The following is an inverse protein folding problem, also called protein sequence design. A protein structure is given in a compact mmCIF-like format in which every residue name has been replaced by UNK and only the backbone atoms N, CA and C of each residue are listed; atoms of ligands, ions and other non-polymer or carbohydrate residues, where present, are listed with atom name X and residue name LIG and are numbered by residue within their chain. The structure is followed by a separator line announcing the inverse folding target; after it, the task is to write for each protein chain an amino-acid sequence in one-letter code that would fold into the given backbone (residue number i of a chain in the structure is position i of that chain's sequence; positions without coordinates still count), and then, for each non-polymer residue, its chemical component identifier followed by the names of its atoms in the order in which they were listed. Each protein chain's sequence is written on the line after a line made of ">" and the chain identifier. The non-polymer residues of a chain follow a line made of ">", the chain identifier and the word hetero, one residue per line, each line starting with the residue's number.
data_IF_164811794316
#
_entry.id   IF_164811794316
#
_cell.length_a   1.000
_cell.length_b   1.000
_cell.length_c   1.000
_cell.angle_alpha   90.00
_cell.angle_beta   90.00
_cell.angle_gamma   90.00
#
_symmetry.space_group_name_H-M   'P 1'
#
loop_
_entity.id
_entity.type
_entity.pdbx_description
1 polymer ?
#
# COMPACT_ATOMS: atom_id res chain seq x y z
N UNK A 1 4.88 0.53 6.35
CA UNK A 1 3.76 0.85 6.87
C UNK A 1 3.19 -0.14 7.54
N UNK A 2 2.61 0.47 8.55
CA UNK A 2 2.04 -0.20 9.85
C UNK A 2 0.95 -0.59 9.85
N UNK A 3 -0.34 -1.46 10.98
CA UNK A 3 -1.67 -1.34 11.15
C UNK A 3 -2.30 -1.41 9.66
N UNK A 4 -1.54 -2.90 9.09
CA UNK A 4 -2.02 -2.85 7.71
C UNK A 4 -3.57 -3.55 8.32
N UNK A 5 -4.73 -2.76 7.31
CA UNK A 5 -6.34 -3.24 7.20
C UNK A 5 -6.63 -4.02 5.55
N UNK A 6 -6.50 -4.97 5.55
CA UNK A 6 -6.77 -5.73 4.52
C UNK A 6 -8.39 -5.91 3.82
N UNK A 7 -9.01 -5.32 3.15
CA UNK A 7 -10.79 -5.48 2.99
C UNK A 7 -10.97 -6.55 2.01
N UNK A 8 -10.27 -6.30 0.85
CA UNK A 8 -10.99 -7.80 -0.50
C UNK A 8 -10.07 -9.00 -0.42
N UNK A 9 -8.95 -9.21 0.74
CA UNK A 9 -8.14 -10.18 1.15
C UNK A 9 -7.82 -10.09 2.76
N UNK A 10 -8.56 -11.43 3.23
CA UNK A 10 -7.58 -11.60 4.59
C UNK A 10 -6.79 -11.55 5.00
N UNK A 11 -5.77 -11.50 3.87
CA UNK A 11 -4.58 -11.21 4.58
C UNK A 11 -3.43 -11.35 3.51
N UNK A 12 -2.56 -10.32 3.41
CA UNK A 12 -1.10 -10.81 2.38
C UNK A 12 -0.32 -11.50 2.83
N UNK A 13 -0.29 -12.72 1.99
CA UNK A 13 0.74 -13.91 2.11
C UNK A 13 1.78 -13.87 0.61
N UNK A 14 1.37 -13.45 -0.22
CA UNK A 14 2.51 -13.14 -1.20
C UNK A 14 2.69 -11.73 -1.61
N UNK A 15 4.10 -11.28 -2.15
CA UNK A 15 3.71 -9.96 -2.46
C UNK A 15 2.91 -10.21 -3.70
N UNK A 16 2.47 -8.75 -4.21
CA UNK A 16 1.31 -8.46 -4.90
C UNK A 16 1.63 -7.38 -5.74
N UNK A 17 1.25 -6.98 -6.89
CA UNK A 17 1.26 -5.29 -7.45
C UNK A 17 -0.14 -4.40 -7.24
N UNK A 18 0.01 -3.82 -7.06
CA UNK A 18 -1.28 -2.53 -6.66
C UNK A 18 -0.63 -1.20 -7.16
N UNK A 19 -1.71 -0.39 -7.71
CA UNK A 19 -1.76 0.33 -7.62
C UNK A 19 -1.79 1.57 -6.14
N UNK A 20 -0.80 2.09 -5.48
CA UNK A 20 -0.54 2.79 -4.47
C UNK A 20 -1.06 4.00 -4.06
N UNK A 21 -1.45 4.64 -3.41
CA UNK A 21 -1.93 6.36 -3.33
C UNK A 21 -0.92 6.20 -1.65
N UNK A 22 -0.59 7.09 -1.67
CA UNK A 22 0.22 7.67 -0.44
C UNK A 22 -0.52 9.05 0.49
N UNK A 23 -1.76 9.46 -0.39
CA UNK A 23 -2.49 10.89 -0.28
C UNK A 23 -3.69 10.82 -0.74
N UNK A 24 -4.86 11.60 -0.52
CA UNK A 24 -6.00 11.61 -1.30
C UNK A 24 -6.23 11.73 -2.65
N UNK A 25 -5.48 12.85 -3.04
CA UNK A 25 -5.52 13.70 -4.27
C UNK A 25 -4.50 12.61 -5.12
N UNK A 26 -3.87 11.40 -4.57
CA UNK A 26 -2.68 11.30 -5.31
C UNK A 26 -3.50 10.15 -6.81
N UNK A 27 -2.72 10.26 -7.82
CA UNK A 27 -3.20 9.43 -9.00
C UNK A 27 -3.00 8.13 -8.61
N UNK A 28 -2.06 7.87 -7.93
CA UNK A 28 -1.55 6.42 -7.16
C UNK A 28 -0.11 6.53 -8.34
N UNK A 29 0.56 5.45 -7.68
CA UNK A 29 2.11 4.84 -7.93
C UNK A 29 1.87 3.50 -8.37
N UNK A 30 2.59 2.77 -9.61
CA UNK A 30 2.62 1.55 -9.13
C UNK A 30 3.44 0.94 -8.42
N UNK A 31 3.38 -0.19 -7.39
CA UNK A 31 4.54 -0.67 -6.90
C UNK A 31 3.91 -2.34 -6.42
N UNK A 32 5.18 -3.03 -6.26
CA UNK A 32 5.21 -4.18 -5.64
C UNK A 32 5.18 -4.21 -3.97
N UNK A 33 3.89 -4.64 -3.60
CA UNK A 33 3.49 -4.68 -1.93
C UNK A 33 4.21 -5.71 -1.11
N UNK A 34 4.83 -6.10 -0.32
CA UNK A 34 5.78 -7.24 0.56
C UNK A 34 4.75 -7.51 1.48
N UNK A 35 4.62 -8.67 2.23
CA UNK A 35 4.11 -9.10 3.16
C UNK A 35 5.31 -8.87 3.78
N UNK A 36 5.56 -8.10 5.30
CA UNK A 36 6.38 -8.24 6.56
C UNK A 36 6.10 -9.09 7.51
N UNK A 37 5.04 -8.92 8.02
CA UNK A 37 4.04 -9.52 9.04
C UNK A 37 2.36 -9.04 8.88
N UNK A 38 1.85 -9.89 9.58
CA UNK A 38 0.21 -9.82 9.43
C UNK A 38 -0.15 -8.57 9.63
N UNK A 39 0.51 -7.68 10.55
CA UNK A 39 0.24 -5.97 10.28
C UNK A 39 0.78 -5.00 9.75
N UNK A 40 1.77 -5.25 8.92
CA UNK A 40 2.80 -4.64 8.33
C UNK A 40 2.98 -5.22 6.97
N UNK A 41 3.33 -4.04 5.74
CA UNK A 41 4.16 -4.83 4.52
C UNK A 41 4.83 -3.54 4.17
N UNK A 42 5.90 -3.67 3.21
CA UNK A 42 6.54 -2.68 2.74
C UNK A 42 5.85 -2.68 1.20
N UNK A 43 6.27 -1.51 0.53
CA UNK A 43 5.78 -1.20 -0.52
C UNK A 43 6.98 -0.47 -1.12
N UNK A 44 7.57 -1.05 -2.79
CA UNK A 44 8.73 -1.00 -3.19
C UNK A 44 7.88 -0.25 -4.54
N UNK A 45 7.57 0.74 -4.75
CA UNK A 45 7.19 1.42 -6.07
C UNK A 45 8.35 1.42 -7.32
N UNK A 46 7.76 0.95 -8.47
CA UNK A 46 8.23 0.57 -9.46
C UNK A 46 8.93 1.92 -10.58
N UNK A 47 8.57 3.13 -9.88
CA UNK A 47 9.23 4.54 -10.39
C UNK A 47 9.51 5.32 -8.83
N UNK A 48 10.20 6.22 -8.66
CA UNK A 48 10.03 7.25 -7.37
C UNK A 48 9.40 8.20 -7.03
N UNK A 49 8.71 7.19 -5.92
CA UNK A 49 7.61 7.82 -5.37
C UNK A 49 7.89 9.40 -4.76
N UNK A 50 7.37 10.85 -4.97
CA UNK A 50 8.39 11.62 -4.29
C UNK A 50 7.12 12.33 -2.87
N UNK A 51 7.86 13.20 -2.33
CA UNK A 51 6.72 13.32 -0.82
C UNK A 51 6.36 12.46 -0.01
N UNK A 52 6.76 11.06 -0.22
CA UNK A 52 6.83 9.98 1.31
C UNK A 52 6.37 10.85 2.32
N UNK A 53 5.78 10.91 3.49
CA UNK A 53 5.53 11.33 4.80
C UNK A 53 5.15 10.51 5.84
N UNK A 54 5.83 10.15 6.62
CA UNK A 54 5.00 9.90 7.98
C UNK A 54 3.78 9.92 8.46
N UNK A 55 2.97 9.68 8.90
CA UNK A 55 1.81 9.65 9.66
C UNK A 55 0.79 9.64 8.43
N UNK A 56 0.86 9.52 7.05
CA UNK A 56 0.30 9.57 5.99
C UNK A 56 -0.61 8.12 5.73
N UNK A 57 -1.96 8.15 5.53
CA UNK A 57 -2.52 6.55 5.17
C UNK A 57 -1.92 6.18 3.39
N UNK A 58 -1.31 5.08 3.68
CA UNK A 58 -1.27 4.53 2.20
C UNK A 58 -2.54 3.50 2.34
N UNK A 59 -3.04 3.71 0.52
CA UNK A 59 -3.90 2.31 0.38
C UNK A 59 -3.45 1.75 -1.20
N UNK A 60 -3.96 1.04 -1.01
CA UNK A 60 -3.43 -0.64 -2.20
C UNK A 60 -4.63 -0.48 -2.80
N UNK A 61 -4.81 -0.53 -4.35
CA UNK A 61 -5.51 -0.55 -5.38
C UNK A 61 -5.21 -1.69 -6.39
N UNK A 62 -6.10 -2.91 -6.53
CA UNK A 62 -5.92 -3.26 -7.65
C UNK A 62 -7.52 -2.71 -9.08
N UNK A 63 -7.03 -2.56 -9.55
CA UNK A 63 -7.70 -1.48 -10.50
C UNK A 63 -8.59 -0.14 -9.80
N UNK A 64 -10.03 -0.92 -9.78
CA UNK A 64 -11.03 0.27 -8.91
C UNK A 64 -11.14 -1.01 -7.38
N UNK A 65 -10.75 -1.61 -7.49
CA UNK A 65 -11.03 -2.66 -6.04
C UNK A 65 -9.98 -2.19 -5.15
N UNK A 66 -10.23 -1.80 -3.76
CA UNK A 66 -9.33 -1.56 -2.25
C UNK A 66 -9.15 -3.08 -2.10
N UNK A 67 -7.73 -2.73 -2.07
CA UNK A 67 -7.18 -4.21 -1.74
C UNK A 67 -7.25 -3.83 0.08
N UNK A 68 -6.55 -3.20 0.50
CA UNK A 68 -6.41 -2.54 1.93
C UNK A 68 -5.51 -0.97 2.15
N UNK A 69 -5.28 -1.00 3.18
CA UNK A 69 -4.28 0.24 3.27
C UNK A 69 -3.63 0.30 5.06
N UNK A 70 -2.68 1.30 5.57
CA UNK A 70 -2.07 0.77 6.79
C UNK A 70 -1.22 2.69 6.25
N UNK A 71 -0.71 2.46 7.58
CA UNK A 71 0.05 3.69 7.53
C UNK A 71 1.66 3.87 7.28
N UNK A 72 2.12 4.70 7.03
CA UNK A 72 3.43 5.21 6.46
C UNK A 72 4.34 5.49 8.12
N UNK A 73 4.83 4.94 8.34
CA UNK A 73 6.40 5.21 9.64
C UNK A 73 7.16 5.43 8.85
#
# INVERSE_FOLDING_TARGET
>A
ASNANFISIPKLTNPIKALVKIRYKDNGTLGTVYPISDDRFEVIFDEPCMAVTPGQAVVLYDDDLVIGGGWID
#
